data_IF_756039236358
#
_entry.id   IF_756039236358
#
_cell.length_a   1.000
_cell.length_b   1.000
_cell.length_c   1.000
_cell.angle_alpha   90.00
_cell.angle_beta   90.00
_cell.angle_gamma   90.00
#
_symmetry.space_group_name_H-M   'P 1'
#
loop_
_entity.id
_entity.type
_entity.pdbx_description
1 polymer ?
#
# COMPACT_ATOMS: atom_id res chain seq x y z
N UNK A 1 -3.45 -9.83 -5.51
CA UNK A 1 -3.90 -8.21 -6.40
C UNK A 1 -5.08 -7.50 -5.71
N UNK A 2 -5.52 -8.54 -4.57
CA UNK A 2 -7.08 -7.73 -3.72
C UNK A 2 -7.41 -6.53 -3.21
N UNK A 3 -6.22 -6.19 -2.43
CA UNK A 3 -5.54 -5.33 -2.02
C UNK A 3 -5.91 -4.01 -2.72
N UNK A 4 -5.26 -3.93 -3.56
CA UNK A 4 -4.76 -2.48 -4.51
C UNK A 4 -6.69 -2.45 -5.24
N UNK A 5 -7.59 -3.78 -5.65
CA UNK A 5 -8.52 -3.54 -6.08
C UNK A 5 -9.63 -2.65 -4.98
N UNK A 6 -9.62 -3.33 -3.90
CA UNK A 6 -10.21 -2.69 -2.19
C UNK A 6 -9.70 -1.56 -2.12
N UNK A 7 -8.88 -0.98 -2.64
CA UNK A 7 -8.30 0.49 -2.13
C UNK A 7 -8.83 1.15 -3.26
N UNK A 8 -8.97 0.94 -4.62
CA UNK A 8 -9.58 1.81 -5.70
C UNK A 8 -10.99 1.65 -5.39
N UNK A 9 -11.51 0.41 -4.88
CA UNK A 9 -13.27 0.84 -4.99
C UNK A 9 -13.60 1.65 -3.53
N UNK A 10 -12.62 1.60 -2.62
CA UNK A 10 -12.55 2.99 -1.78
C UNK A 10 -12.78 4.37 -2.18
N UNK A 11 -11.67 4.43 -3.05
CA UNK A 11 -10.82 5.40 -3.31
C UNK A 11 -12.34 5.88 -4.34
N UNK A 12 -12.95 4.97 -5.30
CA UNK A 12 -14.08 5.17 -5.75
C UNK A 12 -15.63 6.03 -4.99
N UNK A 13 -15.66 5.43 -3.19
CA UNK A 13 -16.36 5.54 -2.23
C UNK A 13 -16.26 6.96 -1.81
N UNK A 14 -14.84 7.77 -1.86
CA UNK A 14 -14.24 8.88 -1.71
C UNK A 14 -13.21 9.19 -0.39
N UNK A 15 -12.77 7.92 -0.58
CA UNK A 15 -11.66 7.43 0.38
C UNK A 15 -10.45 7.93 -0.01
N UNK A 16 -9.40 8.61 0.50
CA UNK A 16 -8.27 9.07 0.04
C UNK A 16 -6.88 8.57 0.32
N UNK A 17 -5.80 8.26 -0.22
CA UNK A 17 -4.59 7.24 -0.45
C UNK A 17 -3.69 8.24 0.18
N UNK A 18 -3.18 7.84 1.18
CA UNK A 18 -1.76 8.39 1.95
C UNK A 18 -0.31 8.51 1.77
N UNK A 19 -0.64 6.96 1.19
CA UNK A 19 0.69 6.59 1.09
C UNK A 19 0.92 6.06 -0.32
N UNK A 20 2.22 6.26 -0.97
CA UNK A 20 2.24 5.65 -2.32
C UNK A 20 2.38 3.95 -2.61
N UNK A 21 1.34 3.17 -3.02
CA UNK A 21 1.66 1.84 -3.58
C UNK A 21 2.81 1.79 -4.04
N UNK A 22 3.21 1.99 -4.52
CA UNK A 22 5.06 2.10 -5.07
C UNK A 22 6.03 2.31 -4.46
N UNK A 23 6.26 2.72 -3.35
CA UNK A 23 6.86 3.28 -2.55
C UNK A 23 8.82 1.87 -2.39
N UNK A 24 9.49 2.73 -2.31
CA UNK A 24 10.87 2.11 -1.94
C UNK A 24 11.47 1.76 -3.44
N UNK A 25 10.91 1.96 -4.37
CA UNK A 25 11.65 1.53 -6.20
C UNK A 25 11.48 -0.27 -5.82
N UNK A 26 10.58 -0.95 -5.21
CA UNK A 26 10.69 -2.55 -5.33
C UNK A 26 9.92 -3.01 -6.21
N UNK A 27 10.25 -3.78 -7.33
CA UNK A 27 9.25 -4.01 -7.93
C UNK A 27 8.24 -5.37 -7.48
N UNK A 28 7.30 -5.54 -7.88
CA UNK A 28 6.74 -6.75 -7.83
C UNK A 28 7.21 -7.86 -7.79
N UNK A 29 8.31 -8.42 -8.13
CA UNK A 29 8.67 -9.63 -8.03
C UNK A 29 10.28 -9.67 -7.47
N UNK A 30 10.53 -8.60 -6.46
CA UNK A 30 11.21 -8.23 -5.41
C UNK A 30 10.79 -8.36 -4.18
N UNK A 31 10.02 -7.93 -3.91
CA UNK A 31 8.86 -7.72 -2.81
C UNK A 31 7.56 -8.48 -2.55
N UNK A 32 7.34 -9.27 -1.58
CA UNK A 32 5.61 -10.15 -1.68
C UNK A 32 4.66 -8.72 -0.77
N UNK A 33 5.27 -8.45 -0.14
CA UNK A 33 4.68 -7.16 0.61
C UNK A 33 4.14 -5.87 0.00
N UNK A 34 3.01 -5.02 0.58
CA UNK A 34 2.56 -4.08 -0.13
C UNK A 34 1.25 -3.33 0.85
N UNK A 35 1.80 -2.67 1.75
CA UNK A 35 0.97 -1.93 2.57
C UNK A 35 0.26 -0.46 1.96
N UNK A 36 -0.73 -0.23 2.10
CA UNK A 36 -1.37 1.09 1.38
C UNK A 36 -2.35 1.68 2.66
N UNK A 37 -1.89 2.92 2.92
CA UNK A 37 -2.56 3.58 3.98
C UNK A 37 -3.48 4.78 3.05
N UNK A 38 -5.13 4.14 3.78
CA UNK A 38 -5.82 4.91 2.88
C UNK A 38 -6.87 5.59 4.28
N UNK A 39 -7.44 6.95 3.86
CA UNK A 39 -8.10 7.49 4.67
C UNK A 39 -10.13 7.42 4.71
N UNK A 40 -10.95 7.46 5.06
CA UNK A 40 -11.88 7.32 4.93
C UNK A 40 -12.27 9.41 4.91
N UNK A 41 -12.54 10.09 3.58
CA UNK A 41 -13.17 11.92 3.87
C UNK A 41 -14.38 11.60 4.80
N UNK A 42 -14.39 12.53 5.98
CA UNK A 42 -15.48 12.52 6.62
C UNK A 42 -16.77 13.21 6.15
N UNK A 43 -16.67 14.02 4.68
CA UNK A 43 -17.37 13.72 3.73
C UNK A 43 -17.89 12.97 2.60
N UNK A 44 -18.66 11.60 2.43
CA UNK A 44 -18.80 10.77 2.05
C UNK A 44 -19.52 11.35 0.30
N UNK A 45 -19.51 12.67 0.17
CA UNK A 45 -20.27 13.58 -0.72
C UNK A 45 -19.20 14.08 -1.49
N UNK A 46 -17.96 14.27 -0.97
CA UNK A 46 -16.59 14.32 -2.26
C UNK A 46 -16.63 13.83 -3.23
N UNK A 47 -16.24 14.15 -4.20
CA UNK A 47 -15.84 14.36 -5.32
C UNK A 47 -14.71 13.34 -5.25
N UNK A 48 -14.67 12.12 -6.44
CA UNK A 48 -13.50 11.17 -6.24
C UNK A 48 -12.30 11.79 -6.40
N UNK A 49 -11.17 11.29 -5.27
CA UNK A 49 -9.84 11.86 -5.11
C UNK A 49 -9.13 11.16 -6.88
N UNK A 50 -8.82 12.54 -7.07
CA UNK A 50 -8.60 11.87 -8.67
C UNK A 50 -6.71 11.55 -8.61
N UNK A 51 -6.21 12.55 -7.47
CA UNK A 51 -4.89 12.00 -7.28
C UNK A 51 -4.67 10.35 -6.86
N UNK A 52 -5.57 10.28 -5.48
CA UNK A 52 -5.54 8.83 -5.27
C UNK A 52 -6.03 7.66 -5.93
N UNK A 53 -6.86 8.05 -7.08
CA UNK A 53 -7.21 7.31 -8.36
C UNK A 53 -6.23 6.72 -9.11
N UNK A 54 -5.49 7.92 -9.72
CA UNK A 54 -4.16 7.81 -10.79
C UNK A 54 -3.43 7.16 -9.74
N UNK A 55 -2.87 7.17 -8.58
CA UNK A 55 -1.76 6.05 -7.42
C UNK A 55 -2.20 4.76 -7.89
N UNK A 56 -3.51 4.03 -7.64
CA UNK A 56 -3.57 3.29 -7.58
C UNK A 56 -3.77 2.24 -8.88
N UNK A 57 -4.70 3.10 -9.43
CA UNK A 57 -5.02 2.66 -11.15
C UNK A 57 -3.67 2.35 -11.59
N UNK A 58 -2.23 3.43 -11.55
CA UNK A 58 -0.74 2.92 -12.12
C UNK A 58 -0.22 1.91 -11.36
N UNK A 59 -0.51 1.80 -9.90
CA UNK A 59 -0.11 0.54 -9.21
C UNK A 59 -0.55 -0.54 -10.13
N UNK A 60 -2.10 -0.83 -9.74
CA UNK A 60 -2.76 -1.97 -10.69
C UNK A 60 -2.11 -2.22 -12.45
N UNK A 61 -2.17 -1.16 -12.78
CA UNK A 61 -1.35 -1.45 -14.15
C UNK A 61 -0.06 -2.28 -14.19
N UNK A 62 0.85 -1.66 -13.37
CA UNK A 62 2.30 -2.58 -13.35
C UNK A 62 2.00 -3.42 -12.56
N UNK A 63 1.57 -3.58 -11.65
CA UNK A 63 1.74 -5.61 -11.02
C UNK A 63 0.49 -6.20 -11.85
N UNK A 64 -0.69 -5.89 -12.85
CA UNK A 64 -0.59 -6.77 -13.55
C UNK A 64 -0.08 -7.11 -14.93
N UNK A 65 0.92 -6.22 -15.08
CA UNK A 65 1.77 -6.06 -16.12
C UNK A 65 2.93 -6.89 -15.70
N UNK A 66 3.11 -7.40 -14.40
CA UNK A 66 4.38 -8.36 -14.06
C UNK A 66 3.52 -9.67 -13.21
N UNK A 67 1.86 -10.03 -13.00
CA UNK A 67 1.51 -11.07 -12.42
C UNK A 67 1.69 -12.17 -12.06
N UNK A 68 2.70 -12.78 -13.58
CA UNK A 68 3.09 -14.19 -13.44
C UNK A 68 4.37 -13.96 -12.81
N UNK A 69 5.15 -13.11 -12.73
CA UNK A 69 6.59 -12.90 -11.19
C UNK A 69 6.24 -11.96 -10.14
N UNK A 70 5.25 -12.08 -9.68
CA UNK A 70 4.89 -11.51 -8.32
C UNK A 70 5.16 -12.81 -7.41
N UNK A 71 6.17 -12.23 -6.39
CA UNK A 71 6.92 -13.03 -5.70
C UNK A 71 5.38 -13.49 -4.37
N UNK A 72 5.03 -14.82 -4.06
CA UNK A 72 3.85 -15.55 -3.17
C UNK A 72 4.98 -15.44 -2.22
N UNK A 73 4.20 -15.12 -0.93
CA UNK A 73 4.77 -15.48 0.43
C UNK A 73 4.63 -16.81 0.96
N UNK A 74 3.88 -17.20 0.06
CA UNK A 74 3.25 -18.99 0.97
C UNK A 74 4.14 -20.35 0.79
N UNK A 75 5.12 -19.82 0.22
CA UNK A 75 6.28 -21.03 0.10
C UNK A 75 7.44 -20.30 0.76
N UNK A 76 7.41 -19.37 1.62
CA UNK A 76 8.90 -18.67 2.07
C UNK A 76 8.71 -19.04 3.38
N UNK A 77 9.88 -19.07 4.10
CA UNK A 77 9.95 -19.47 5.56
C UNK A 77 9.55 -18.62 6.29
N UNK A 78 9.18 -18.83 7.65
CA UNK A 78 8.72 -17.70 7.87
C UNK A 78 9.87 -16.62 8.33
N UNK A 79 10.73 -16.72 8.99
CA UNK A 79 11.67 -15.89 9.03
C UNK A 79 11.97 -14.99 7.74
N UNK A 80 12.10 -15.79 6.71
CA UNK A 80 12.12 -14.98 5.30
C UNK A 80 11.20 -13.91 5.46
N UNK A 81 9.68 -14.62 5.51
CA UNK A 81 8.45 -13.08 5.89
C UNK A 81 8.78 -12.21 6.76
N UNK A 82 9.01 -12.46 7.74
CA UNK A 82 9.05 -11.86 8.83
C UNK A 82 9.86 -10.79 8.37
N UNK A 83 11.59 -10.63 7.68
CA UNK A 83 12.39 -10.16 7.22
C UNK A 83 11.81 -9.49 5.90
N UNK A 84 10.67 -9.99 5.35
CA UNK A 84 9.92 -9.16 4.13
C UNK A 84 9.12 -8.07 4.64
N UNK A 85 8.31 -8.67 5.94
CA UNK A 85 7.37 -7.79 6.42
C UNK A 85 8.32 -6.69 7.30
N UNK A 86 9.19 -6.58 7.68
CA UNK A 86 9.96 -5.40 8.53
C UNK A 86 10.29 -4.90 7.20
N UNK A 87 11.05 -5.00 6.37
CA UNK A 87 11.36 -3.85 5.04
C UNK A 87 10.05 -2.93 4.89
N UNK A 88 9.08 -4.22 4.63
CA UNK A 88 7.72 -3.15 4.41
C UNK A 88 7.18 -1.64 5.44
N UNK A 89 7.13 -2.42 6.29
CA UNK A 89 7.12 -1.49 7.83
C UNK A 89 8.13 -0.42 8.00
N UNK A 90 9.06 -0.51 7.61
CA UNK A 90 10.24 0.26 7.79
C UNK A 90 10.01 1.23 6.81
N UNK A 91 9.62 0.59 5.23
CA UNK A 91 9.38 1.59 4.25
C UNK A 91 7.97 2.85 4.70
N UNK A 92 7.09 1.96 5.23
CA UNK A 92 5.94 2.92 5.77
C UNK A 92 6.19 3.84 6.77
N UNK A 93 6.62 3.66 7.66
CA UNK A 93 7.28 4.25 9.33
C UNK A 93 7.19 5.64 8.63
N UNK A 94 7.76 6.46 7.59
CA UNK A 94 8.14 7.92 7.54
C UNK A 94 5.98 8.40 7.27
N UNK A 95 5.23 7.30 6.88
CA UNK A 95 4.06 7.75 6.72
C UNK A 95 3.38 7.71 7.47
N UNK A 96 3.43 6.09 8.05
CA UNK A 96 2.54 5.98 9.91
C UNK A 96 3.03 7.28 10.81
N UNK A 97 4.57 7.53 10.49
CA UNK A 97 4.63 8.94 11.83
C UNK A 97 4.08 9.82 11.39
N UNK A 98 4.41 10.61 9.91
CA UNK A 98 3.08 11.66 9.47
C UNK A 98 1.46 11.72 10.00
N UNK A 99 1.09 10.28 9.84
CA UNK A 99 -0.23 10.66 10.51
C UNK A 99 -0.42 10.33 11.73
N UNK A 100 0.60 9.99 12.74
CA UNK A 100 0.62 9.96 14.52
C UNK A 100 -0.07 8.59 14.26
N UNK A 101 0.02 7.63 13.34
CA UNK A 101 -0.29 6.26 13.90
C UNK A 101 0.69 5.21 14.30
N UNK A 102 2.28 6.06 14.25
CA UNK A 102 2.80 5.10 14.81
C UNK A 102 3.04 5.54 16.50
N UNK A 103 3.55 4.76 17.61
CA UNK A 103 3.37 4.93 18.61
C UNK A 103 4.75 5.71 19.01
N UNK A 104 4.05 7.11 19.21
CA UNK A 104 5.33 7.71 19.88
C UNK A 104 5.97 7.15 20.88
N UNK A 105 7.43 6.67 21.03
CA UNK A 105 8.44 6.16 22.06
C UNK A 105 8.16 7.06 22.95
N UNK A 106 7.02 7.14 24.35
CA UNK A 106 6.99 7.99 25.45
C UNK A 106 8.58 8.56 26.04
N UNK A 107 9.24 9.48 25.11
CA UNK A 107 10.61 9.49 25.48
C UNK A 107 11.13 10.36 26.69
#
# INVERSE_FOLDING_TARGET
MDVLRAARDRVHGGWVVLSSPLYGNLRPHQHPYRSILIEESENQSEAVDLLSLELIENALLIYTSQEFCILSPENMAEEIREDFACIDMELMKETLERYRLFPQKLM
#
